data_IF_802233112388
#
_entry.id   IF_802233112388
#
_cell.length_a   1.000
_cell.length_b   1.000
_cell.length_c   1.000
_cell.angle_alpha   90.00
_cell.angle_beta   90.00
_cell.angle_gamma   90.00
#
_symmetry.space_group_name_H-M   'P 1'
#
loop_
_entity.id
_entity.type
_entity.pdbx_description
1 polymer ?
#
# COMPACT_ATOMS: atom_id res chain seq x y z
N UNK A 1 0.21 -18.41 -12.78
CA UNK A 1 -1.23 -18.12 -12.82
C UNK A 1 -1.52 -16.94 -12.68
N UNK A 2 -2.87 -16.27 -13.42
CA UNK A 2 -3.43 -15.22 -12.92
C UNK A 2 -4.36 -15.69 -11.73
N UNK A 3 -3.61 -14.30 -10.61
CA UNK A 3 -4.31 -14.23 -9.27
C UNK A 3 -4.64 -13.09 -8.58
N UNK A 4 -5.51 -12.62 -8.86
CA UNK A 4 -5.46 -10.69 -8.63
C UNK A 4 -5.67 -10.76 -6.99
N UNK A 5 -6.52 -11.46 -6.52
CA UNK A 5 -6.26 -11.69 -5.02
C UNK A 5 -4.94 -11.48 -3.90
N UNK A 6 -4.30 -10.85 -3.13
CA UNK A 6 -3.17 -11.00 -2.57
C UNK A 6 -3.06 -12.24 -1.60
N UNK A 7 -3.91 -12.62 -1.00
CA UNK A 7 -3.91 -13.08 0.02
C UNK A 7 -4.16 -14.72 -0.55
N UNK A 8 -4.71 -14.87 -1.48
CA UNK A 8 -4.98 -16.33 -2.14
C UNK A 8 -3.30 -16.27 -2.85
N UNK A 9 -2.92 -15.34 -3.58
CA UNK A 9 -1.14 -15.37 -4.07
C UNK A 9 -0.48 -16.32 -3.13
N UNK A 10 -0.89 -15.79 -1.75
CA UNK A 10 -0.06 -15.61 -0.38
C UNK A 10 0.11 -17.95 -0.19
N UNK A 11 -1.60 -17.86 -0.46
CA UNK A 11 -1.68 -19.11 0.25
C UNK A 11 -1.59 -20.35 -0.99
N UNK A 12 -1.41 -20.05 -1.82
CA UNK A 12 -0.87 -20.21 -3.20
C UNK A 12 0.80 -21.11 -3.41
N UNK A 13 1.24 -19.74 -2.70
CA UNK A 13 2.83 -19.61 -2.46
C UNK A 13 3.42 -20.85 -1.37
N UNK A 14 2.20 -20.72 -0.09
CA UNK A 14 2.89 -21.73 1.28
C UNK A 14 2.52 -23.04 0.86
N UNK A 15 1.47 -23.15 -0.44
CA UNK A 15 1.42 -25.04 -0.74
C UNK A 15 2.33 -25.13 -1.90
N UNK A 16 2.95 -24.95 -2.07
CA UNK A 16 3.70 -24.50 -3.62
C UNK A 16 3.21 -24.64 -5.04
N UNK A 17 2.09 -24.41 -4.74
CA UNK A 17 1.89 -23.92 -6.38
C UNK A 17 2.47 -23.33 -6.94
N UNK A 18 2.87 -22.45 -6.44
CA UNK A 18 3.93 -21.49 -7.00
C UNK A 18 5.16 -21.26 -6.47
N UNK A 19 6.38 -20.41 -7.18
CA UNK A 19 7.81 -20.25 -6.50
C UNK A 19 8.11 -18.86 -6.36
N UNK A 20 7.28 -18.10 -6.86
CA UNK A 20 7.18 -16.80 -6.79
C UNK A 20 5.92 -15.90 -6.45
N UNK A 21 5.94 -14.63 -5.51
CA UNK A 21 4.97 -13.84 -5.49
C UNK A 21 5.31 -12.10 -5.38
N UNK A 22 4.61 -11.85 -6.25
CA UNK A 22 5.04 -10.61 -6.54
C UNK A 22 3.77 -9.71 -5.68
N UNK A 23 3.95 -8.59 -5.23
CA UNK A 23 3.21 -7.67 -4.54
C UNK A 23 2.21 -8.33 -3.66
N UNK A 24 2.75 -8.91 -2.19
CA UNK A 24 1.82 -9.10 -0.88
C UNK A 24 1.19 -8.38 -0.20
N UNK A 25 0.35 -8.43 0.47
CA UNK A 25 0.04 -7.73 1.10
C UNK A 25 0.39 -7.65 2.39
N UNK A 26 0.37 -6.07 2.57
CA UNK A 26 1.01 -5.50 3.77
C UNK A 26 1.24 -6.04 4.94
N UNK A 27 -0.08 -6.46 5.21
CA UNK A 27 -0.73 -7.08 6.81
C UNK A 27 -0.06 -8.56 6.69
N UNK A 28 0.51 -9.06 5.49
CA UNK A 28 0.92 -10.41 5.36
C UNK A 28 2.98 -10.58 5.89
N UNK A 29 3.10 -9.52 5.06
CA UNK A 29 4.81 -9.27 5.60
C UNK A 29 5.50 -9.79 6.64
N UNK A 30 5.11 -9.48 7.70
CA UNK A 30 5.44 -9.68 9.05
C UNK A 30 5.65 -11.33 9.54
N UNK A 31 4.43 -11.75 8.71
CA UNK A 31 4.26 -13.06 8.65
C UNK A 31 5.04 -13.91 7.88
N UNK A 32 5.27 -13.58 6.17
CA UNK A 32 5.87 -13.77 5.30
C UNK A 32 7.96 -14.12 5.78
N UNK A 33 8.02 -12.97 6.88
CA UNK A 33 9.70 -12.80 7.52
C UNK A 33 9.48 -13.56 8.42
N UNK A 34 8.68 -14.09 9.29
CA UNK A 34 8.91 -15.00 10.13
C UNK A 34 9.41 -16.72 9.41
N UNK A 35 8.43 -16.85 7.92
CA UNK A 35 8.64 -17.93 7.37
C UNK A 35 9.87 -18.39 7.06
N UNK A 36 10.57 -19.38 7.38
CA UNK A 36 11.62 -20.02 7.44
C UNK A 36 11.94 -20.32 5.64
N UNK A 37 10.57 -20.53 4.90
CA UNK A 37 10.65 -21.15 3.97
C UNK A 37 9.95 -20.54 2.40
N UNK A 38 9.88 -19.26 2.83
CA UNK A 38 9.97 -18.11 2.11
C UNK A 38 11.32 -17.09 2.32
N UNK A 39 11.44 -16.61 1.25
CA UNK A 39 12.53 -15.36 1.16
C UNK A 39 12.20 -14.06 0.82
N UNK A 40 11.49 -13.24 1.69
CA UNK A 40 11.10 -12.23 1.54
C UNK A 40 12.14 -10.78 0.85
N UNK A 41 12.14 -10.62 -0.22
CA UNK A 41 12.79 -9.21 -0.96
C UNK A 41 11.95 -7.94 -0.68
N UNK A 42 12.18 -7.10 -0.20
CA UNK A 42 11.88 -5.86 -0.61
C UNK A 42 13.19 -4.54 -0.52
N UNK A 43 12.57 -3.90 -1.46
CA UNK A 43 13.14 -2.60 -1.45
C UNK A 43 12.29 -1.27 -1.50
N UNK A 44 12.69 0.22 -1.06
CA UNK A 44 11.88 1.04 -1.08
C UNK A 44 11.22 1.00 -2.78
N UNK A 45 10.02 1.70 -2.99
CA UNK A 45 9.67 1.88 -4.41
C UNK A 45 9.28 3.68 -4.81
N UNK A 46 9.00 3.41 -5.92
CA UNK A 46 8.68 4.97 -6.25
C UNK A 46 7.45 5.42 -6.50
N UNK A 47 6.62 4.73 -5.71
CA UNK A 47 4.83 5.04 -5.87
C UNK A 47 4.83 6.25 -4.44
N UNK A 48 4.57 7.75 -5.16
CA UNK A 48 3.69 8.47 -4.36
C UNK A 48 1.94 8.94 -4.47
N UNK A 49 1.59 8.59 -3.42
CA UNK A 49 0.17 8.73 -2.46
C UNK A 49 -0.15 10.18 -2.42
N UNK A 50 -0.86 10.37 -3.55
CA UNK A 50 -1.56 12.48 -2.81
C UNK A 50 -3.25 12.47 -3.08
N UNK A 51 -2.89 13.64 -2.71
CA UNK A 51 -4.26 13.95 -2.74
C UNK A 51 -4.39 15.31 -3.96
N UNK A 52 -4.95 15.00 -4.85
CA UNK A 52 -4.75 16.53 -5.90
C UNK A 52 -6.26 17.06 -5.40
N UNK A 53 -6.27 18.42 -5.80
CA UNK A 53 -7.88 19.36 -5.48
C UNK A 53 -7.73 20.24 -7.07
N UNK A 54 -9.24 19.90 -7.05
CA UNK A 54 -9.35 20.84 -8.04
C UNK A 54 -9.77 22.06 -7.81
N UNK A 55 -8.93 23.11 -8.09
CA UNK A 55 -9.00 24.32 -7.92
C UNK A 55 -10.16 24.93 -8.25
N UNK A 56 -10.27 24.86 -9.44
CA UNK A 56 -11.96 25.53 -10.27
C UNK A 56 -12.81 25.07 -9.51
N UNK A 57 -13.11 24.50 -8.72
CA UNK A 57 -14.50 23.70 -8.10
C UNK A 57 -14.21 24.57 -6.99
N UNK A 58 -15.75 25.03 -6.44
CA UNK A 58 -15.89 25.53 -4.65
C UNK A 58 -15.90 24.19 -3.74
N UNK A 59 -15.74 24.14 -2.60
CA UNK A 59 -14.69 25.41 -2.40
C UNK A 59 -13.65 25.07 -2.33
N UNK A 60 -13.03 24.72 -3.07
CA UNK A 60 -11.53 24.14 -3.31
C UNK A 60 -10.93 25.22 -4.37
N UNK A 61 -11.22 26.45 -4.74
CA UNK A 61 -10.89 27.35 -5.28
C UNK A 61 -10.32 28.55 -4.46
N UNK A 62 -10.36 28.47 -2.79
CA UNK A 62 -9.99 29.18 -1.91
C UNK A 62 -8.20 28.64 -1.30
N UNK A 63 -7.67 29.38 -1.36
CA UNK A 63 -6.23 28.63 -1.15
C UNK A 63 -6.07 28.07 0.72
N UNK A 64 -6.67 28.95 1.38
CA UNK A 64 -7.03 28.59 2.94
C UNK A 64 -8.02 27.54 3.28
N UNK A 65 -9.08 27.00 2.67
CA UNK A 65 -9.54 25.90 2.00
C UNK A 65 -8.60 24.28 1.76
N UNK A 66 -7.61 25.23 0.84
CA UNK A 66 -6.84 23.46 0.67
C UNK A 66 -5.67 23.88 1.48
N UNK A 67 -4.97 24.84 2.05
CA UNK A 67 -4.02 24.62 3.44
C UNK A 67 -4.70 23.83 4.78
N UNK A 68 -6.03 24.39 5.33
CA UNK A 68 -6.36 24.19 5.72
C UNK A 68 -6.62 22.12 5.97
N UNK A 69 -7.15 21.58 4.95
CA UNK A 69 -6.95 20.15 4.58
C UNK A 69 -5.41 19.65 4.42
N UNK A 70 -5.00 20.32 4.30
CA UNK A 70 -3.21 19.77 4.37
C UNK A 70 -2.86 19.89 5.57
N UNK A 71 -3.04 20.79 6.92
CA UNK A 71 -3.42 20.42 7.96
C UNK A 71 -3.69 19.49 8.69
N UNK A 72 -4.81 19.11 7.87
CA UNK A 72 -5.60 18.02 8.88
C UNK A 72 -5.38 16.85 8.61
N UNK A 73 -4.30 16.35 7.45
CA UNK A 73 -3.28 15.18 7.42
C UNK A 73 -2.63 14.60 8.09
N UNK A 74 -2.92 13.70 8.98
CA UNK A 74 -1.75 12.89 9.72
C UNK A 74 -1.02 11.55 8.62
N UNK A 75 -0.09 12.20 8.22
CA UNK A 75 0.70 11.25 7.17
C UNK A 75 1.11 10.10 7.87
N UNK A 76 1.78 10.33 9.32
CA UNK A 76 1.92 9.17 9.96
C UNK A 76 1.34 8.02 10.53
N UNK A 77 0.08 8.55 10.64
CA UNK A 77 -1.33 7.43 10.99
C UNK A 77 -1.62 6.53 9.74
N UNK A 78 -1.39 7.36 8.34
CA UNK A 78 -1.67 6.76 7.43
C UNK A 78 -0.68 6.03 6.91
N UNK A 79 0.41 6.31 7.13
CA UNK A 79 1.28 4.99 6.65
C UNK A 79 1.54 3.86 7.92
N UNK A 80 0.96 3.66 8.99
CA UNK A 80 1.05 3.11 9.89
C UNK A 80 -0.47 1.81 9.38
N UNK A 81 -1.26 2.68 9.27
CA UNK A 81 -2.58 2.12 8.25
C UNK A 81 -2.55 1.32 7.07
N UNK A 82 -1.92 1.23 6.45
CA UNK A 82 -1.68 0.65 4.59
C UNK A 82 -0.51 -0.11 4.39
#
# INVERSE_FOLDING_TARGET
>A
SITPDASVRYAKLQKNECQIMPYPNPADIARMKEDKNITLLEQPGLNVGYLSFNTEKKPLDDVKVRQALTYAVNKEAIIKAV
#
